data_IF_131848609128
#
_entry.id   IF_131848609128
#
_cell.length_a   1.000
_cell.length_b   1.000
_cell.length_c   1.000
_cell.angle_alpha   90.00
_cell.angle_beta   90.00
_cell.angle_gamma   90.00
#
_symmetry.space_group_name_H-M   'P 1'
#
loop_
_entity.id
_entity.type
_entity.pdbx_description
1 polymer ?
#
# COMPACT_ATOMS: atom_id res chain seq x y z
N UNK A 1 -5.19 -7.80 8.70
CA UNK A 1 -3.77 -7.55 8.42
C UNK A 1 -3.03 -6.59 8.77
N UNK A 2 -1.64 -6.34 9.29
CA UNK A 2 -0.90 -5.50 9.22
C UNK A 2 0.46 -5.06 9.07
N UNK A 3 0.21 -3.86 8.49
CA UNK A 3 1.62 -3.31 7.92
C UNK A 3 2.46 -2.81 8.57
N UNK A 4 3.44 -2.57 8.30
CA UNK A 4 5.00 -1.58 9.10
C UNK A 4 6.06 -1.68 7.92
N UNK A 5 6.49 -0.61 7.92
CA UNK A 5 7.57 -0.32 7.13
C UNK A 5 9.25 -0.08 8.01
N UNK A 6 9.66 -0.82 7.34
CA UNK A 6 11.25 -1.43 7.78
C UNK A 6 12.00 -0.55 7.26
N UNK A 7 13.14 -0.07 8.40
CA UNK A 7 14.49 0.87 8.31
C UNK A 7 15.13 -0.26 7.46
N UNK A 8 15.77 -0.42 6.22
CA UNK A 8 16.98 -1.22 5.65
C UNK A 8 17.87 -1.03 5.78
N UNK A 9 18.84 -1.69 6.36
CA UNK A 9 20.47 -1.51 6.56
C UNK A 9 21.56 -1.36 5.24
N UNK A 10 22.28 -0.07 5.09
CA UNK A 10 23.33 -0.31 3.97
C UNK A 10 24.31 -1.28 4.31
N UNK A 11 23.61 -2.75 4.35
CA UNK A 11 25.09 -3.27 4.56
C UNK A 11 24.44 -4.95 3.53
N UNK A 12 25.46 -5.66 3.51
CA UNK A 12 24.76 -6.79 3.03
C UNK A 12 23.96 -7.67 4.11
N UNK A 13 22.99 -8.04 3.63
CA UNK A 13 21.27 -8.75 3.96
C UNK A 13 21.65 -10.44 4.04
N UNK A 14 21.73 -10.94 4.92
CA UNK A 14 22.39 -12.14 4.83
C UNK A 14 20.80 -12.84 4.42
N UNK A 15 20.27 -14.30 3.08
CA UNK A 15 19.29 -14.63 3.11
C UNK A 15 18.31 -15.01 3.97
N UNK A 16 18.75 -15.48 5.02
CA UNK A 16 17.71 -15.60 5.96
C UNK A 16 16.78 -14.14 6.57
N UNK A 17 17.51 -13.04 6.35
CA UNK A 17 17.16 -11.78 6.94
C UNK A 17 16.52 -11.41 5.13
N UNK A 18 16.56 -11.69 4.04
CA UNK A 18 15.32 -11.30 3.26
C UNK A 18 13.72 -11.78 3.35
N UNK A 19 13.76 -12.91 4.12
CA UNK A 19 12.06 -13.53 3.97
C UNK A 19 11.43 -13.15 5.67
N UNK A 20 12.35 -13.00 6.83
CA UNK A 20 12.26 -12.32 7.78
C UNK A 20 12.86 -11.47 8.66
N UNK A 21 13.27 -10.15 8.08
CA UNK A 21 14.26 -9.13 8.72
C UNK A 21 13.66 -9.15 10.09
N UNK A 22 15.00 -8.74 11.05
CA UNK A 22 14.70 -8.66 11.83
C UNK A 22 15.16 -7.00 12.57
N UNK A 23 15.06 -6.06 11.52
CA UNK A 23 14.95 -4.79 11.20
C UNK A 23 14.30 -3.81 12.24
N UNK A 24 14.58 -2.53 12.21
CA UNK A 24 13.88 -1.28 13.17
C UNK A 24 12.85 -0.91 12.03
N UNK A 25 11.99 -0.94 12.77
CA UNK A 25 10.47 -0.10 12.30
C UNK A 25 11.22 1.42 11.81
N UNK A 26 10.91 1.55 10.50
CA UNK A 26 10.88 3.20 10.46
C UNK A 26 10.56 4.44 11.94
N UNK A 27 11.45 5.35 11.66
CA UNK A 27 10.61 6.70 12.99
C UNK A 27 9.76 6.91 12.60
N UNK A 28 8.87 6.80 13.86
CA UNK A 28 7.20 7.50 13.76
C UNK A 28 7.22 8.66 13.76
N UNK A 29 6.57 9.39 13.21
CA UNK A 29 5.81 11.07 12.69
C UNK A 29 4.24 10.81 12.57
N UNK A 30 4.26 11.69 13.84
CA UNK A 30 2.97 12.43 13.53
C UNK A 30 2.86 13.73 12.94
N UNK A 31 1.61 14.08 12.22
CA UNK A 31 0.44 13.10 11.94
C UNK A 31 0.90 11.85 10.71
N UNK A 32 2.18 11.65 10.65
CA UNK A 32 1.90 10.41 9.33
C UNK A 32 2.01 9.27 8.86
N UNK A 33 2.47 8.66 10.59
CA UNK A 33 2.48 7.49 10.87
C UNK A 33 4.18 7.61 10.97
N UNK A 34 5.13 7.46 9.27
CA UNK A 34 6.55 7.61 9.37
C UNK A 34 7.17 8.41 8.68
N UNK A 35 8.18 8.91 9.63
CA UNK A 35 9.25 9.60 8.01
C UNK A 35 10.25 8.97 7.92
N UNK A 36 10.79 8.81 6.58
CA UNK A 36 12.23 8.43 5.90
C UNK A 36 12.72 9.72 5.20
N UNK A 37 13.98 9.92 4.91
CA UNK A 37 15.04 10.79 4.71
C UNK A 37 14.97 10.21 3.03
N UNK A 38 15.18 10.81 2.14
CA UNK A 38 15.33 10.89 0.25
C UNK A 38 16.37 9.64 0.87
N UNK A 39 16.57 8.72 -0.42
CA UNK A 39 17.61 8.14 -0.54
C UNK A 39 17.42 6.62 0.71
N UNK A 40 17.06 7.20 1.73
CA UNK A 40 17.39 6.02 2.73
C UNK A 40 16.45 4.97 2.58
N UNK A 41 17.07 3.39 2.67
CA UNK A 41 15.89 2.60 2.17
C UNK A 41 15.45 1.88 3.28
N UNK A 42 13.75 1.37 2.80
CA UNK A 42 13.24 0.69 3.39
C UNK A 42 12.20 -0.75 2.52
N UNK A 43 11.65 -1.48 3.60
CA UNK A 43 10.95 -2.63 2.97
C UNK A 43 9.66 -2.65 3.50
N UNK A 44 8.88 -3.19 2.92
CA UNK A 44 7.40 -3.08 3.48
C UNK A 44 6.86 -4.56 4.05
N UNK A 45 6.66 -4.76 5.15
CA UNK A 45 6.04 -5.65 6.14
C UNK A 45 4.80 -5.82 6.23
N UNK A 46 4.30 -7.15 5.63
CA UNK A 46 2.54 -7.41 5.36
C UNK A 46 2.83 -8.49 6.30
N UNK A 47 1.96 -8.38 7.33
CA UNK A 47 1.11 -9.86 8.33
C UNK A 47 -0.46 -10.05 7.66
N UNK A 48 -0.35 -11.35 7.54
CA UNK A 48 -1.42 -12.01 7.47
C UNK A 48 -2.22 -12.19 9.26
N UNK A 49 -3.04 -11.62 9.81
CA UNK A 49 -3.72 -11.78 11.00
C UNK A 49 -4.61 -12.91 11.50
N UNK A 50 -4.78 -13.68 10.03
CA UNK A 50 -5.81 -14.43 9.93
C UNK A 50 -5.52 -15.95 10.62
N UNK A 51 -5.33 -16.37 11.77
CA UNK A 51 -5.04 -17.61 12.01
C UNK A 51 -5.90 -18.86 12.47
N UNK A 52 -6.90 -18.53 12.58
CA UNK A 52 -8.33 -19.51 12.62
C UNK A 52 -8.32 -20.69 11.86
N UNK A 53 -7.99 -20.69 10.46
CA UNK A 53 -8.37 -21.58 9.57
C UNK A 53 -6.88 -21.07 8.53
N UNK A 54 -6.14 -22.65 8.34
CA UNK A 54 -4.34 -22.53 7.49
C UNK A 54 -5.28 -21.99 5.85
N UNK A 55 -6.63 -22.01 5.51
CA UNK A 55 -6.78 -22.30 4.08
C UNK A 55 -7.07 -20.36 3.60
N UNK A 56 -7.09 -19.69 4.47
CA UNK A 56 -7.18 -18.41 4.44
C UNK A 56 -6.16 -17.63 4.01
N UNK A 57 -5.46 -17.78 3.03
CA UNK A 57 -4.24 -17.07 2.18
C UNK A 57 -4.85 -15.90 1.98
N UNK A 58 -4.61 -14.81 2.31
CA UNK A 58 -4.50 -13.45 2.11
C UNK A 58 -3.51 -13.12 0.33
N UNK A 59 -4.59 -12.68 -0.31
CA UNK A 59 -4.39 -11.97 -1.75
C UNK A 59 -3.68 -10.42 -1.59
N UNK A 60 -3.38 -10.64 -1.63
CA UNK A 60 -2.30 -9.02 -1.03
C UNK A 60 -1.93 -7.65 -2.56
N UNK A 61 -2.65 -6.60 -2.40
CA UNK A 61 -2.39 -5.75 -3.53
C UNK A 61 -1.81 -4.48 -2.82
N UNK A 62 -0.16 -3.90 -3.13
CA UNK A 62 0.12 -2.64 -2.72
C UNK A 62 0.61 -2.12 -3.70
N UNK A 63 0.03 -0.91 -3.34
CA UNK A 63 -0.02 0.53 -4.53
C UNK A 63 0.78 1.63 -3.42
N UNK A 64 1.34 2.02 -3.98
CA UNK A 64 1.81 3.87 -3.53
C UNK A 64 0.99 4.86 -4.06
N UNK A 65 0.19 5.82 -3.68
CA UNK A 65 0.07 7.17 -4.28
C UNK A 65 0.85 8.25 -3.93
N UNK A 66 1.68 8.00 -4.73
CA UNK A 66 2.90 9.68 -4.58
C UNK A 66 2.29 10.37 -4.00
N UNK A 67 3.68 11.49 -3.42
CA UNK A 67 3.01 13.37 -3.41
C UNK A 67 2.92 13.81 -4.44
N UNK A 68 3.05 13.25 -5.14
CA UNK A 68 2.75 13.82 -7.10
C UNK A 68 1.36 13.77 -7.56
N UNK A 69 0.69 12.69 -7.06
CA UNK A 69 -0.75 12.40 -6.92
C UNK A 69 -0.91 11.36 -8.08
N UNK A 70 0.85 10.25 -8.86
CA UNK A 70 0.82 9.32 -9.67
C UNK A 70 0.67 8.03 -8.15
N UNK A 71 -0.52 7.42 -8.94
CA UNK A 71 -0.60 5.73 -8.75
C UNK A 71 0.23 4.99 -8.78
N UNK A 72 0.93 3.71 -8.15
CA UNK A 72 1.67 3.21 -8.72
C UNK A 72 1.81 1.77 -8.40
N UNK A 73 1.39 0.44 -8.88
CA UNK A 73 1.08 -0.83 -7.77
C UNK A 73 2.76 -1.60 -7.96
N UNK A 74 2.99 -1.30 -6.92
CA UNK A 74 4.40 -1.71 -6.40
C UNK A 74 4.46 -3.26 -6.15
N UNK A 75 3.62 -4.08 -5.86
CA UNK A 75 3.43 -5.58 -5.96
C UNK A 75 2.27 -6.17 -5.83
N UNK A 76 2.02 -7.35 -5.99
CA UNK A 76 1.30 -8.50 -5.17
C UNK A 76 1.54 -9.95 -4.77
N UNK A 77 0.84 -9.91 -3.43
CA UNK A 77 2.06 -11.58 -3.23
C UNK A 77 0.77 -12.12 -1.90
N UNK A 78 1.07 -13.44 -2.26
CA UNK A 78 -0.37 -14.66 -1.54
C UNK A 78 0.62 -14.66 -0.13
N UNK A 79 -0.31 -14.04 0.97
CA UNK A 79 0.41 -14.54 2.25
C UNK A 79 -0.61 -15.64 2.96
N UNK A 80 0.08 -16.78 3.39
CA UNK A 80 -0.23 -17.70 3.97
C UNK A 80 -0.72 -17.21 5.68
N UNK A 81 -1.93 -17.91 5.80
CA UNK A 81 -2.69 -17.58 7.31
C UNK A 81 -1.38 -17.64 8.11
N UNK A 82 -1.73 -16.66 9.37
CA UNK A 82 -0.77 -16.32 10.31
C UNK A 82 0.52 -16.20 10.10
N UNK A 83 1.22 -15.84 8.83
CA UNK A 83 2.59 -15.70 8.02
C UNK A 83 2.39 -14.14 8.03
N UNK A 84 3.69 -14.19 7.63
CA UNK A 84 4.18 -12.13 6.72
C UNK A 84 5.11 -12.87 5.68
N UNK A 85 5.37 -11.17 4.98
CA UNK A 85 5.88 -11.39 3.94
C UNK A 85 6.93 -9.82 3.99
N UNK A 86 7.68 -10.16 3.24
CA UNK A 86 8.29 -8.58 3.39
C UNK A 86 8.63 -8.23 1.28
N UNK A 87 8.00 -7.12 1.12
CA UNK A 87 7.91 -6.84 -0.04
C UNK A 87 9.33 -5.88 -0.14
N UNK A 88 10.46 -6.00 -1.44
CA UNK A 88 11.23 -5.67 -1.44
C UNK A 88 11.13 -4.72 -2.99
N UNK A 89 11.70 -3.69 -3.33
CA UNK A 89 12.11 -2.91 -4.46
C UNK A 89 11.82 -3.64 -5.64
N UNK A 90 11.01 -3.47 -6.75
CA UNK A 90 11.33 -4.34 -8.21
C UNK A 90 11.04 -5.50 -8.11
N UNK A 91 10.19 -6.04 -7.14
CA UNK A 91 10.42 -7.08 -7.09
C UNK A 91 11.59 -8.08 -6.70
N UNK A 92 12.88 -7.68 -6.63
CA UNK A 92 14.26 -8.08 -6.22
C UNK A 92 14.44 -8.05 -4.83
N UNK A 93 14.56 -9.40 -4.26
CA UNK A 93 14.75 -9.66 -2.74
C UNK A 93 16.14 -8.99 -2.79
N UNK A 94 16.38 -8.24 -1.59
CA UNK A 94 17.41 -7.62 -0.88
C UNK A 94 18.03 -5.99 -1.48
N UNK A 95 17.02 -5.61 -2.39
CA UNK A 95 16.74 -4.13 -2.65
C UNK A 95 16.12 -3.55 -2.48
N UNK A 96 15.96 -2.42 -1.60
CA UNK A 96 15.15 -1.92 -0.59
C UNK A 96 14.33 -0.55 -1.94
N UNK A 97 13.32 -0.18 -1.25
CA UNK A 97 12.80 0.87 -1.69
C UNK A 97 13.54 2.13 -1.15
N UNK A 98 13.75 2.97 -2.17
CA UNK A 98 14.32 4.18 -1.91
C UNK A 98 13.44 5.53 -2.14
N UNK A 99 13.01 6.19 -1.17
CA UNK A 99 12.11 7.25 -2.03
C UNK A 99 12.84 8.42 -2.52
N UNK A 100 12.06 9.33 -3.24
CA UNK A 100 12.75 10.35 -3.05
C UNK A 100 11.69 11.44 -3.47
N UNK A 101 11.73 12.79 -3.22
CA UNK A 101 11.17 13.94 -3.24
C UNK A 101 10.67 14.49 -4.53
N UNK A 102 11.75 14.03 -5.82
CA UNK A 102 11.34 14.37 -6.75
C UNK A 102 10.97 15.80 -7.47
N UNK A 103 10.71 17.08 -6.96
CA UNK A 103 10.42 18.23 -6.96
C UNK A 103 11.23 19.17 -6.16
N UNK A 104 11.06 20.35 -6.72
CA UNK A 104 11.51 21.49 -5.75
C UNK A 104 10.93 21.60 -4.54
N UNK A 105 10.10 21.07 -3.91
CA UNK A 105 9.53 20.75 -2.05
C UNK A 105 10.82 20.21 -1.49
N UNK A 106 10.76 20.66 -0.14
CA UNK A 106 11.94 20.33 0.91
C UNK A 106 11.17 18.55 1.05
N UNK A 107 10.26 18.33 1.37
CA UNK A 107 8.90 17.42 1.43
C UNK A 107 7.81 17.19 0.35
N UNK A 108 7.56 15.94 0.73
CA UNK A 108 6.19 14.97 -0.21
C UNK A 108 5.61 14.01 0.95
N UNK A 109 4.21 13.79 0.54
CA UNK A 109 3.82 12.65 1.57
C UNK A 109 3.11 12.00 0.84
N UNK A 110 4.08 10.52 0.92
CA UNK A 110 3.24 9.33 -0.20
C UNK A 110 2.11 8.60 1.00
N UNK A 111 0.95 7.59 0.08
CA UNK A 111 0.25 6.85 0.85
C UNK A 111 0.53 5.41 0.61
N UNK A 112 1.19 4.36 1.12
CA UNK A 112 1.33 3.08 0.89
C UNK A 112 -0.26 2.90 1.43
N UNK A 113 -1.08 2.35 0.28
CA UNK A 113 -2.42 1.25 0.88
C UNK A 113 -2.01 -0.13 0.45
N UNK A 114 -2.29 -1.05 1.51
CA UNK A 114 -2.37 -2.64 0.91
C UNK A 114 -3.82 -2.51 1.00
N UNK A 115 -4.19 -3.70 -0.20
CA UNK A 115 -5.55 -4.32 -0.11
C UNK A 115 -5.29 -5.87 -0.09
N UNK A 116 -6.20 -6.38 0.91
CA UNK A 116 -5.83 -7.99 0.51
C UNK A 116 -7.42 -8.62 1.01
N UNK A 117 -7.60 -9.58 0.27
CA UNK A 117 -8.66 -10.22 -0.12
C UNK A 117 -7.95 -12.04 0.24
N UNK A 118 -9.34 -12.45 0.60
CA UNK A 118 -9.09 -14.28 1.02
C UNK A 118 -9.63 -14.85 -0.70
N UNK A 119 -9.98 -14.10 -1.63
CA UNK A 119 -9.90 -14.64 -2.94
C UNK A 119 -9.05 -14.67 -3.92
N UNK A 120 -8.86 -15.68 -4.47
CA UNK A 120 -7.33 -15.95 -5.26
C UNK A 120 -7.66 -15.56 -6.89
N UNK A 121 -8.57 -15.06 -7.36
CA UNK A 121 -9.32 -15.44 -8.83
C UNK A 121 -9.27 -13.63 -8.94
N UNK A 122 -9.54 -12.58 -8.16
CA UNK A 122 -9.41 -10.99 -7.94
C UNK A 122 -8.44 -10.57 -9.21
N UNK A 123 -8.66 -9.76 -9.84
CA UNK A 123 -7.64 -9.25 -11.03
C UNK A 123 -8.30 -7.82 -10.65
N UNK A 124 -7.29 -6.76 -10.34
CA UNK A 124 -7.61 -5.69 -9.80
C UNK A 124 -7.25 -4.75 -10.96
N UNK A 125 -6.93 -5.24 -12.25
CA UNK A 125 -6.80 -4.34 -13.42
C UNK A 125 -8.10 -3.75 -13.92
N UNK A 126 -9.18 -3.77 -13.43
CA UNK A 126 -10.06 -3.20 -14.19
C UNK A 126 -10.47 -1.66 -13.21
N UNK A 127 -9.58 -1.53 -11.96
CA UNK A 127 -9.17 -0.43 -10.86
C UNK A 127 -8.31 0.35 -11.83
N UNK A 128 -7.86 0.30 -12.95
CA UNK A 128 -7.00 0.68 -13.66
C UNK A 128 -7.35 2.27 -14.03
N UNK A 129 -7.68 3.50 -13.52
CA UNK A 129 -8.02 4.17 -14.33
C UNK A 129 -7.00 5.07 -15.59
N UNK A 130 -7.15 5.14 -16.43
CA UNK A 130 -6.00 5.57 -17.46
C UNK A 130 -6.36 7.27 -17.28
N UNK A 131 -7.14 7.70 -16.22
CA UNK A 131 -6.90 9.47 -15.97
C UNK A 131 -6.32 9.29 -14.67
N UNK A 132 -5.42 10.34 -15.10
CA UNK A 132 -4.78 11.10 -13.62
C UNK A 132 -5.99 11.57 -12.65
N UNK A 133 -4.85 12.12 -11.39
CA UNK A 133 -6.33 12.53 -10.42
C UNK A 133 -6.07 14.72 -10.99
N UNK A 134 -5.15 14.58 -11.88
CA UNK A 134 -5.09 16.01 -12.41
C UNK A 134 -6.12 16.25 -13.16
N UNK A 135 -6.40 14.95 -14.39
CA UNK A 135 -6.90 14.96 -15.04
C UNK A 135 -8.77 15.22 -14.55
N UNK A 136 -9.02 14.25 -13.55
CA UNK A 136 -10.57 13.89 -12.88
C UNK A 136 -10.15 15.78 -12.35
N UNK A 137 -9.68 16.15 -11.35
CA UNK A 137 -9.81 17.71 -10.98
C UNK A 137 -10.08 18.20 -11.61
N UNK A 138 -9.82 18.88 -13.14
CA UNK A 138 -9.46 19.42 -13.73
C UNK A 138 -11.04 19.09 -14.51
N UNK A 139 -11.38 18.20 -15.00
CA UNK A 139 -13.23 17.98 -15.23
C UNK A 139 -13.88 18.34 -14.45
N UNK A 140 -13.65 18.25 -13.37
CA UNK A 140 -14.55 18.54 -12.12
C UNK A 140 -14.62 20.20 -12.25
N UNK A 141 -13.49 20.20 -12.14
CA UNK A 141 -13.52 22.36 -12.42
C UNK A 141 -14.11 22.99 -13.52
N UNK A 142 -14.19 22.37 -14.44
CA UNK A 142 -14.91 22.45 -15.90
C UNK A 142 -16.11 22.40 -15.69
N UNK A 143 -16.70 21.85 -14.98
CA UNK A 143 -18.47 21.10 -14.45
C UNK A 143 -19.18 21.82 -13.58
N UNK A 144 -18.71 23.22 -13.67
CA UNK A 144 -19.54 24.43 -12.76
C UNK A 144 -21.21 23.70 -13.32
N UNK A 145 -22.08 23.20 -12.80
CA UNK A 145 -23.29 23.06 -12.71
C UNK A 145 -23.91 21.18 -12.52
N UNK A 146 -24.87 21.52 -11.35
CA UNK A 146 -25.86 20.15 -11.03
C UNK A 146 -25.30 19.52 -10.12
N UNK A 147 -26.22 19.25 -8.98
CA UNK A 147 -26.76 18.64 -8.15
C UNK A 147 -27.41 17.30 -8.52
N UNK A 148 -26.43 16.16 -8.62
CA UNK A 148 -27.00 15.02 -9.17
C UNK A 148 -25.77 13.47 -8.15
N UNK A 149 -25.09 13.87 -7.15
CA UNK A 149 -24.22 12.81 -6.86
C UNK A 149 -24.41 11.82 -5.33
N UNK A 150 -25.45 12.46 -5.24
CA UNK A 150 -26.60 11.84 -3.60
C UNK A 150 -27.81 10.66 -4.57
N UNK A 151 -27.47 10.11 -5.11
CA UNK A 151 -28.14 8.67 -5.48
C UNK A 151 -27.83 7.77 -5.90
N UNK A 152 -26.65 7.27 -5.87
CA UNK A 152 -26.28 5.78 -5.85
C UNK A 152 -25.75 5.04 -4.70
N UNK A 153 -26.24 5.34 -3.42
CA UNK A 153 -25.66 4.83 -2.63
C UNK A 153 -26.74 4.08 -1.39
N UNK A 154 -27.49 3.43 -1.88
CA UNK A 154 -28.98 3.03 -1.33
C UNK A 154 -29.55 1.53 -1.92
N UNK A 155 -28.75 0.39 -1.88
CA UNK A 155 -29.35 -0.38 -1.38
C UNK A 155 -27.94 -1.69 -1.55
N UNK A 156 -27.51 -2.64 -0.39
CA UNK A 156 -27.13 -3.93 -0.56
C UNK A 156 -27.99 -4.25 0.45
N UNK A 157 -28.95 -5.44 0.14
CA UNK A 157 -29.76 -6.30 1.03
C UNK A 157 -28.84 -6.84 2.17
N UNK A 158 -29.37 -6.86 3.35
CA UNK A 158 -28.55 -7.30 4.73
C UNK A 158 -29.14 -9.03 4.34
N UNK A 159 -28.40 -10.12 4.84
CA UNK A 159 -28.02 -11.48 4.57
C UNK A 159 -27.50 -12.16 3.97
N UNK A 160 -26.16 -11.70 4.22
CA UNK A 160 -25.30 -13.01 3.67
C UNK A 160 -23.89 -13.30 4.45
N UNK A 161 -23.44 -14.44 5.70
CA UNK A 161 -21.95 -13.89 5.80
C UNK A 161 -21.08 -13.52 4.92
N UNK A 162 -20.21 -12.48 5.06
CA UNK A 162 -19.21 -12.47 4.04
C UNK A 162 -18.35 -13.85 3.42
N UNK A 163 -18.51 -14.14 2.62
CA UNK A 163 -17.83 -15.56 1.99
C UNK A 163 -16.49 -15.08 1.81
N UNK A 164 -16.64 -13.63 0.84
CA UNK A 164 -15.34 -12.58 0.94
C UNK A 164 -15.23 -11.84 2.04
N UNK A 165 -13.79 -11.81 2.50
CA UNK A 165 -13.55 -10.65 3.53
C UNK A 165 -12.53 -9.99 2.70
N UNK A 166 -12.76 -8.82 2.27
CA UNK A 166 -11.68 -7.60 2.32
C UNK A 166 -11.27 -7.18 3.53
N UNK A 167 -9.57 -6.60 3.29
CA UNK A 167 -9.07 -5.83 4.44
C UNK A 167 -8.40 -4.60 3.66
N UNK A 168 -7.92 -3.12 4.19
CA UNK A 168 -7.05 -2.41 3.99
C UNK A 168 -6.63 -1.86 4.89
N UNK A 169 -5.15 -1.46 4.57
CA UNK A 169 -4.70 -0.65 5.61
C UNK A 169 -3.79 0.43 4.56
N UNK A 170 -4.38 1.46 5.25
CA UNK A 170 -3.06 2.79 4.21
C UNK A 170 -1.91 3.27 5.68
N UNK A 171 -0.70 3.24 5.24
CA UNK A 171 0.37 4.06 5.54
C UNK A 171 1.12 5.01 5.17
N UNK A 172 0.70 6.41 5.66
CA UNK A 172 1.08 7.50 5.14
C UNK A 172 2.29 7.66 5.19
N UNK A 173 3.41 7.95 4.86
CA UNK A 173 4.86 8.44 4.76
C UNK A 173 5.41 9.69 4.44
N UNK A 174 6.00 10.32 5.54
CA UNK A 174 6.60 11.88 5.12
C UNK A 174 8.11 11.46 4.59
N UNK A 175 8.72 11.97 3.20
CA UNK A 175 9.76 11.96 2.39
C UNK A 175 10.38 13.11 2.61
N UNK A 176 11.36 13.84 2.82
CA UNK A 176 12.18 14.92 3.35
C UNK A 176 13.74 14.43 3.22
N UNK A 177 14.34 15.76 2.55
CA UNK A 177 15.97 15.85 1.94
C UNK A 177 16.70 15.58 3.25
#
# INVERSE_FOLDING_TARGET
>A
MEVKLLDSPERQISPEELQAPGFDELPSDSPWRYKVREGDGFVIQIKNLLTKDPLNALHVFILNCAGSGRVERLGSVQIPAGSLHVLWSDRQLGIPFRPTVATERKEIVDRLVVVGTTRSDQDLSFLKVDESFAEVIQRYRNRDRGEDAKEMMTRAPESATPVEKWTAEMVTLRIYK
#
